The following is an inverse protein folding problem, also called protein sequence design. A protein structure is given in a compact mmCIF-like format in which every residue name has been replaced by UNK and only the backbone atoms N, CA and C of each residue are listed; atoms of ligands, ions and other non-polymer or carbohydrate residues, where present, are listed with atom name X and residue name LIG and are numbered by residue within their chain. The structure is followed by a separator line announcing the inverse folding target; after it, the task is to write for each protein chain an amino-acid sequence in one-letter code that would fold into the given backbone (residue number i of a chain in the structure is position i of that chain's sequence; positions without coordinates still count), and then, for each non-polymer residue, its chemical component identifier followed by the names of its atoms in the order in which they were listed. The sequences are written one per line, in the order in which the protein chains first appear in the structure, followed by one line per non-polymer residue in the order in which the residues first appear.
data_IF_061135606287
#
_entry.id   IF_061135606287
#
_cell.length_a   1.000
_cell.length_b   1.000
_cell.length_c   1.000
_cell.angle_alpha   90.00
_cell.angle_beta   90.00
_cell.angle_gamma   90.00
#
_symmetry.space_group_name_H-M   'P 1'
#
loop_
_entity.id
_entity.type
_entity.pdbx_description
1 polymer ?
#
# COMPACT_ATOMS: atom_id res chain seq x y z
N UNK A 1 49.94 -6.89 47.78
CA UNK A 1 51.29 -5.53 47.32
C UNK A 1 51.74 -6.48 46.20
N UNK A 2 51.88 -5.79 45.18
CA UNK A 2 52.70 -5.54 43.91
C UNK A 2 53.87 -6.94 43.40
N UNK A 3 54.20 -7.07 42.50
CA UNK A 3 54.09 -6.25 40.57
C UNK A 3 54.34 -7.19 39.59
N UNK A 4 53.31 -7.48 38.91
CA UNK A 4 53.72 -6.92 37.46
C UNK A 4 54.91 -7.88 36.49
N UNK A 5 54.61 -8.61 35.68
CA UNK A 5 54.24 -8.73 34.65
C UNK A 5 55.66 -9.17 33.73
N UNK A 6 55.79 -9.98 32.39
CA UNK A 6 56.01 -9.98 31.46
C UNK A 6 57.29 -11.20 31.40
N UNK A 7 57.75 -11.69 30.21
CA UNK A 7 57.02 -12.22 29.19
C UNK A 7 57.15 -13.94 28.18
N UNK A 8 56.41 -14.34 28.05
CA UNK A 8 56.60 -15.42 26.64
C UNK A 8 57.07 -16.53 27.03
N UNK A 9 56.19 -17.75 25.84
CA UNK A 9 56.80 -18.58 25.07
C UNK A 9 57.15 -19.93 25.77
N UNK A 10 56.48 -21.06 26.07
CA UNK A 10 56.42 -21.94 24.34
C UNK A 10 55.24 -23.04 25.08
N UNK A 11 54.32 -23.49 24.02
CA UNK A 11 54.00 -24.76 23.55
C UNK A 11 53.14 -25.54 24.70
N UNK A 12 52.36 -26.19 24.30
CA UNK A 12 51.50 -27.01 23.72
C UNK A 12 49.42 -26.88 23.79
N UNK A 13 48.89 -27.09 22.66
CA UNK A 13 47.30 -27.76 22.43
C UNK A 13 46.17 -26.51 22.52
N UNK A 14 46.26 -25.88 20.82
CA UNK A 14 45.31 -26.19 20.19
C UNK A 14 44.91 -25.44 19.13
N UNK A 15 45.32 -25.75 17.66
CA UNK A 15 44.66 -24.56 16.85
C UNK A 15 43.43 -25.46 16.39
N UNK A 16 42.68 -24.56 16.19
CA UNK A 16 41.85 -23.70 14.19
C UNK A 16 40.86 -22.65 15.08
N UNK A 17 40.72 -21.91 14.68
CA UNK A 17 39.19 -21.22 13.65
C UNK A 17 38.28 -20.92 14.67
N UNK A 18 38.03 -19.50 14.82
CA UNK A 18 36.95 -18.54 14.50
C UNK A 18 37.02 -17.30 13.92
N UNK A 19 37.07 -17.12 12.71
CA UNK A 19 36.84 -15.95 12.01
C UNK A 19 35.20 -16.07 11.76
N UNK A 20 34.48 -14.97 11.77
CA UNK A 20 33.19 -14.63 11.42
C UNK A 20 33.16 -14.85 9.81
N UNK A 21 31.28 -14.96 9.93
CA UNK A 21 30.79 -14.27 9.30
C UNK A 21 29.06 -14.87 9.40
N UNK A 22 28.18 -13.42 8.95
CA UNK A 22 27.11 -13.43 8.47
C UNK A 22 26.16 -14.02 8.88
N UNK A 23 25.18 -13.48 9.46
CA UNK A 23 23.66 -13.70 9.67
C UNK A 23 22.75 -13.73 8.25
N UNK A 24 22.85 -14.94 8.30
CA UNK A 24 22.06 -15.15 6.73
C UNK A 24 19.98 -14.60 6.74
N UNK A 25 19.94 -14.20 6.27
CA UNK A 25 18.44 -13.67 5.90
C UNK A 25 17.96 -15.32 5.68
N UNK A 26 17.16 -15.47 6.48
CA UNK A 26 16.20 -16.90 6.49
C UNK A 26 15.45 -16.59 5.69
N UNK A 27 15.82 -17.01 4.34
CA UNK A 27 14.48 -17.24 3.13
C UNK A 27 14.32 -18.72 3.46
N UNK A 28 13.16 -19.47 3.87
CA UNK A 28 13.26 -20.92 3.82
C UNK A 28 13.75 -21.35 2.36
N UNK A 29 14.65 -21.53 2.51
CA UNK A 29 15.10 -22.54 1.57
C UNK A 29 14.90 -23.79 1.78
N UNK A 30 13.56 -24.61 1.22
CA UNK A 30 13.46 -25.77 1.49
C UNK A 30 13.67 -26.54 0.50
N UNK A 31 15.14 -26.88 0.31
CA UNK A 31 15.09 -28.16 -0.43
C UNK A 31 14.71 -29.62 -0.03
N UNK A 32 13.23 -29.43 -0.48
CA UNK A 32 12.79 -30.71 -0.86
C UNK A 32 12.70 -31.03 -2.22
N UNK A 33 12.99 -32.36 -2.47
CA UNK A 33 12.77 -33.14 -3.66
C UNK A 33 11.24 -32.95 -3.96
N UNK A 34 10.22 -32.25 -3.91
CA UNK A 34 9.04 -32.23 -4.08
C UNK A 34 8.78 -31.44 -5.58
N UNK A 35 7.71 -32.23 -6.22
CA UNK A 35 7.66 -32.08 -7.86
C UNK A 35 7.52 -30.64 -7.80
N UNK A 36 7.55 -29.86 -9.04
CA UNK A 36 7.11 -28.39 -8.85
C UNK A 36 5.96 -28.09 -8.73
N UNK A 37 5.99 -27.28 -7.75
CA UNK A 37 4.05 -26.66 -7.66
C UNK A 37 4.20 -25.73 -8.41
N UNK A 38 3.60 -25.95 -9.39
CA UNK A 38 3.02 -25.32 -10.77
C UNK A 38 1.17 -24.70 -9.63
N UNK A 39 0.86 -23.33 -9.67
CA UNK A 39 -0.22 -23.41 -8.97
C UNK A 39 -1.32 -23.32 -9.86
N UNK A 40 -2.49 -23.73 -9.59
CA UNK A 40 -4.03 -23.55 -10.61
C UNK A 40 -4.22 -22.32 -10.75
N UNK A 41 -4.46 -20.88 -9.96
CA UNK A 41 -4.28 -19.90 -10.26
C UNK A 41 -3.33 -18.91 -9.77
N UNK A 42 -3.03 -18.13 -10.77
CA UNK A 42 -1.88 -17.63 -10.79
C UNK A 42 -2.08 -15.34 -11.12
N UNK A 43 -1.69 -14.77 -9.88
CA UNK A 43 -1.88 -13.20 -10.22
C UNK A 43 -0.50 -13.10 -10.40
N UNK A 44 -0.60 -11.35 -10.07
CA UNK A 44 0.59 -11.02 -10.72
C UNK A 44 2.10 -11.37 -10.01
N UNK A 45 2.22 -12.42 -9.39
CA UNK A 45 3.24 -13.43 -8.40
C UNK A 45 4.23 -13.75 -9.34
N UNK A 46 5.28 -13.97 -8.50
CA UNK A 46 6.68 -14.42 -9.44
C UNK A 46 6.72 -15.86 -9.02
N UNK A 47 6.80 -16.57 -9.19
CA UNK A 47 7.48 -18.19 -9.67
C UNK A 47 8.53 -18.84 -9.88
N UNK A 48 9.60 -19.42 -9.05
CA UNK A 48 10.81 -19.77 -9.37
C UNK A 48 10.61 -21.14 -9.71
N UNK A 49 11.42 -21.51 -10.92
CA UNK A 49 10.58 -22.93 -11.19
C UNK A 49 12.19 -23.37 -11.57
N UNK A 50 13.16 -22.67 -12.17
CA UNK A 50 14.47 -23.36 -12.46
C UNK A 50 14.72 -24.10 -13.39
N UNK A 51 13.56 -24.26 -14.33
CA UNK A 51 13.85 -24.82 -15.25
C UNK A 51 12.87 -24.68 -16.74
N UNK A 52 13.12 -24.69 -17.99
CA UNK A 52 13.03 -24.47 -19.29
C UNK A 52 11.07 -24.82 -18.80
N UNK A 53 10.52 -24.31 -19.57
CA UNK A 53 8.97 -24.35 -19.89
C UNK A 53 8.78 -24.29 -20.90
N UNK A 54 7.43 -24.59 -21.30
CA UNK A 54 6.25 -24.11 -22.34
C UNK A 54 5.43 -23.58 -22.18
N UNK A 55 4.77 -22.81 -22.45
CA UNK A 55 3.43 -21.75 -22.72
C UNK A 55 3.18 -21.72 -23.64
N UNK A 56 1.48 -22.77 -23.71
CA UNK A 56 0.94 -22.94 -24.97
C UNK A 56 1.50 -23.55 -25.87
N UNK A 57 2.15 -24.56 -25.56
CA UNK A 57 3.24 -25.26 -26.68
C UNK A 57 4.61 -24.68 -27.05
N UNK A 58 4.82 -22.97 -26.78
CA UNK A 58 6.14 -22.24 -27.40
C UNK A 58 6.92 -22.25 -26.37
N UNK A 59 8.18 -22.07 -26.00
CA UNK A 59 9.20 -22.04 -25.03
C UNK A 59 8.53 -20.88 -24.74
N UNK A 60 9.04 -20.96 -23.46
CA UNK A 60 9.19 -19.71 -22.75
C UNK A 60 10.49 -19.14 -22.33
N UNK A 61 10.62 -17.45 -22.39
CA UNK A 61 12.35 -17.37 -22.23
C UNK A 61 13.09 -17.11 -21.10
N UNK A 62 11.93 -17.56 -20.28
CA UNK A 62 12.34 -17.44 -18.74
C UNK A 62 12.25 -19.18 -18.09
N UNK A 63 12.94 -18.96 -17.06
CA UNK A 63 13.20 -20.13 -15.88
C UNK A 63 12.04 -20.24 -14.83
N UNK A 64 11.35 -19.03 -14.65
CA UNK A 64 10.05 -18.70 -13.83
C UNK A 64 8.71 -18.33 -14.06
N UNK A 65 7.38 -18.93 -13.41
CA UNK A 65 6.33 -18.35 -14.25
C UNK A 65 6.17 -16.95 -13.30
N UNK A 66 5.45 -16.04 -14.22
CA UNK A 66 4.83 -14.99 -13.71
C UNK A 66 3.49 -14.13 -14.39
N UNK A 67 2.70 -14.17 -13.66
CA UNK A 67 1.57 -14.00 -14.51
C UNK A 67 1.32 -12.40 -14.98
N UNK A 68 2.18 -11.38 -14.95
CA UNK A 68 2.50 -10.31 -15.11
C UNK A 68 3.31 -10.61 -16.86
N UNK A 69 3.62 -11.67 -16.85
CA UNK A 69 4.50 -12.21 -18.38
C UNK A 69 3.51 -13.18 -19.18
N UNK A 70 2.10 -13.26 -18.78
CA UNK A 70 1.71 -14.11 -19.47
C UNK A 70 0.50 -13.66 -19.48
N UNK A 71 -0.70 -13.97 -20.91
CA UNK A 71 -1.71 -13.08 -21.42
C UNK A 71 -2.79 -14.33 -19.99
N UNK A 72 -3.66 -13.23 -19.86
CA UNK A 72 -5.01 -13.49 -18.94
C UNK A 72 -5.91 -14.32 -19.51
N UNK A 73 -6.37 -15.48 -18.46
CA UNK A 73 -6.73 -16.76 -19.26
C UNK A 73 -6.32 -18.42 -18.85
N UNK A 74 -6.76 -19.14 -19.40
CA UNK A 74 -6.19 -20.43 -19.35
C UNK A 74 -4.85 -20.83 -20.11
N UNK A 75 -3.85 -21.17 -19.19
CA UNK A 75 -2.50 -21.58 -20.04
C UNK A 75 -2.32 -23.10 -19.80
N UNK A 76 -1.60 -23.38 -20.64
CA UNK A 76 -1.11 -25.07 -20.59
C UNK A 76 0.67 -24.54 -20.60
N UNK A 77 0.70 -24.85 -19.06
CA UNK A 77 2.40 -24.65 -18.64
C UNK A 77 2.87 -26.15 -18.90
N UNK A 78 3.96 -26.33 -19.82
CA UNK A 78 4.88 -27.91 -19.78
C UNK A 78 6.24 -27.54 -19.17
N UNK A 79 6.29 -28.77 -18.95
CA UNK A 79 7.21 -28.67 -17.81
C UNK A 79 7.82 -30.24 -17.54
N UNK A 80 9.17 -30.48 -18.78
CA UNK A 80 9.73 -31.77 -18.13
C UNK A 80 8.36 -32.79 -18.64
N UNK A 81 8.00 -32.60 -20.34
CA UNK A 81 7.02 -32.93 -20.22
C UNK A 81 5.90 -33.19 -19.77
N UNK A 82 5.42 -33.18 -18.67
CA UNK A 82 4.32 -32.93 -18.15
C UNK A 82 3.44 -31.47 -17.64
N UNK A 83 2.09 -31.75 -18.49
CA UNK A 83 1.17 -30.77 -18.31
C UNK A 83 0.66 -30.12 -17.33
N UNK A 84 0.58 -28.65 -16.90
CA UNK A 84 -0.69 -27.94 -15.86
C UNK A 84 -1.21 -27.30 -16.67
N UNK A 85 -2.66 -27.01 -15.76
CA UNK A 85 -3.55 -25.89 -16.57
C UNK A 85 -3.25 -24.83 -15.13
N UNK A 86 -3.18 -23.65 -16.12
CA UNK A 86 -3.20 -22.44 -14.96
C UNK A 86 -3.79 -21.32 -15.54
N UNK A 87 -4.91 -21.10 -14.39
CA UNK A 87 -5.78 -19.68 -14.95
C UNK A 87 -4.88 -18.56 -14.66
N UNK A 88 -4.74 -17.61 -15.18
CA UNK A 88 -4.02 -16.16 -15.38
C UNK A 88 -5.18 -15.10 -15.46
N UNK A 89 -4.80 -13.90 -14.15
CA UNK A 89 -5.59 -13.07 -14.07
C UNK A 89 -4.63 -12.13 -13.48
N UNK A 90 -4.74 -10.61 -13.89
CA UNK A 90 -3.52 -10.00 -13.53
C UNK A 90 -4.78 -8.63 -13.10
N UNK A 91 -5.91 -8.31 -13.63
CA UNK A 91 -6.78 -7.32 -13.09
C UNK A 91 -7.36 -7.44 -12.47
N UNK A 92 -7.98 -6.66 -11.27
CA UNK A 92 -8.87 -6.65 -10.37
C UNK A 92 -10.53 -7.11 -11.22
N UNK A 93 -11.11 -7.68 -10.40
CA UNK A 93 -12.52 -7.68 -10.68
C UNK A 93 -13.44 -5.94 -10.25
N UNK A 94 -14.41 -5.62 -11.05
CA UNK A 94 -15.07 -4.59 -10.77
C UNK A 94 -16.07 -4.49 -9.34
N UNK A 95 -15.10 -4.78 -8.61
CA UNK A 95 -16.37 -4.84 -7.08
C UNK A 95 -16.29 -3.77 -6.75
N UNK A 96 -17.42 -3.18 -5.58
CA UNK A 96 -17.21 -2.09 -4.69
C UNK A 96 -17.82 -2.38 -3.54
N UNK A 97 -17.43 -1.47 -2.53
CA UNK A 97 -17.26 -2.12 -1.11
C UNK A 97 -18.30 -0.98 -0.61
N UNK A 98 -20.01 -1.10 -0.95
CA UNK A 98 -20.51 -0.55 0.16
C UNK A 98 -21.10 -1.03 1.23
N UNK A 99 -20.92 -0.60 2.40
CA UNK A 99 -21.08 -1.84 4.04
C UNK A 99 -22.76 -1.17 4.05
N UNK A 100 -23.28 -1.78 4.37
CA UNK A 100 -24.70 -0.98 5.42
C UNK A 100 -24.88 -2.09 6.70
N UNK A 101 -25.02 -1.28 7.67
CA UNK A 101 -25.18 -1.81 9.11
C UNK A 101 -27.28 -2.44 9.30
N UNK A 102 -26.66 -3.73 9.54
CA UNK A 102 -27.65 -4.72 9.76
C UNK A 102 -27.98 -4.75 11.29
N UNK A 103 -28.84 -4.05 12.01
CA UNK A 103 -28.83 -4.21 13.70
C UNK A 103 -27.40 -3.90 14.16
N UNK A 104 -26.28 -5.39 14.25
CA UNK A 104 -25.37 -5.30 15.14
C UNK A 104 -24.23 -6.08 14.03
N UNK A 105 -24.68 -5.87 12.52
CA UNK A 105 -23.89 -6.89 11.61
C UNK A 105 -23.57 -5.87 11.08
N UNK A 106 -22.30 -5.55 10.35
CA UNK A 106 -22.02 -5.24 9.40
C UNK A 106 -21.67 -5.95 7.66
N UNK A 107 -22.61 -5.31 6.77
CA UNK A 107 -23.08 -6.60 5.60
C UNK A 107 -22.19 -5.96 4.69
N UNK A 108 -21.71 -6.92 3.31
CA UNK A 108 -21.52 -5.94 2.07
C UNK A 108 -22.08 -7.24 1.00
N UNK A 109 -22.47 -7.00 -0.10
CA UNK A 109 -22.37 -7.81 -0.87
C UNK A 109 -21.98 -8.48 -1.77
N UNK A 110 -20.57 -8.73 -0.95
CA UNK A 110 -19.29 -9.24 -1.41
C UNK A 110 -18.68 -10.02 -0.38
N UNK A 111 -18.27 -10.94 -0.66
CA UNK A 111 -17.08 -12.02 0.48
C UNK A 111 -15.86 -11.24 0.48
N UNK A 112 -15.25 -10.59 1.72
CA UNK A 112 -14.54 -9.51 1.89
C UNK A 112 -13.55 -10.25 3.14
N UNK A 113 -12.18 -9.44 2.91
CA UNK A 113 -11.39 -10.06 3.96
C UNK A 113 -11.30 -9.11 5.31
N UNK A 114 -11.36 -9.41 6.49
CA UNK A 114 -11.36 -8.51 7.39
C UNK A 114 -9.91 -8.11 8.07
N UNK A 115 -9.36 -7.40 8.57
CA UNK A 115 -8.20 -7.12 9.25
C UNK A 115 -8.25 -6.15 10.24
N UNK A 116 -7.79 -6.04 11.47
CA UNK A 116 -7.45 -5.60 12.66
C UNK A 116 -6.60 -4.07 12.60
N UNK A 117 -6.70 -3.22 12.02
CA UNK A 117 -5.91 -1.96 11.54
C UNK A 117 -4.72 -2.08 12.86
N UNK A 118 -5.11 -2.42 14.23
CA UNK A 118 -3.86 -1.96 15.26
C UNK A 118 -2.93 -3.26 15.11
N UNK A 119 -3.09 -4.32 14.59
CA UNK A 119 -2.22 -5.28 14.36
C UNK A 119 -1.14 -4.95 12.93
N UNK A 120 0.03 -4.61 13.21
CA UNK A 120 0.89 -4.70 11.74
C UNK A 120 1.19 -5.91 10.96
N UNK A 121 0.29 -6.86 10.77
CA UNK A 121 0.40 -7.72 10.21
C UNK A 121 -0.80 -7.80 9.02
N UNK A 122 -1.03 -8.26 8.00
CA UNK A 122 -2.01 -8.89 6.79
C UNK A 122 -2.67 -9.75 7.41
N UNK A 123 -2.47 -10.37 8.31
CA UNK A 123 -3.20 -11.51 9.10
C UNK A 123 -5.01 -11.11 9.57
N UNK A 124 -5.76 -11.53 7.99
CA UNK A 124 -7.12 -11.98 8.44
C UNK A 124 -7.60 -12.14 9.39
N UNK A 125 -8.19 -11.69 10.39
CA UNK A 125 -9.53 -11.79 11.43
C UNK A 125 -10.20 -12.96 10.77
N UNK A 126 -11.13 -12.88 9.29
CA UNK A 126 -12.27 -13.89 8.94
C UNK A 126 -12.43 -13.45 7.66
N UNK A 127 -12.85 -13.76 6.66
CA UNK A 127 -13.05 -14.00 5.10
C UNK A 127 -14.65 -14.35 5.21
N UNK A 128 -15.22 -13.00 4.99
CA UNK A 128 -17.15 -13.28 4.97
C UNK A 128 -17.63 -12.23 4.23
N UNK A 129 -18.83 -12.18 4.17
CA UNK A 129 -19.80 -11.43 3.88
C UNK A 129 -20.09 -10.33 4.85
N UNK A 130 -19.92 -10.66 6.19
CA UNK A 130 -20.52 -10.03 7.37
C UNK A 130 -19.77 -10.04 8.25
N UNK A 131 -19.85 -9.13 8.94
CA UNK A 131 -18.94 -9.39 10.24
C UNK A 131 -19.91 -8.22 11.40
N UNK A 132 -19.52 -9.57 12.75
CA UNK A 132 -20.42 -8.47 13.91
C UNK A 132 -19.66 -7.30 14.68
N UNK A 133 -20.53 -6.25 14.59
CA UNK A 133 -19.37 -5.13 15.00
C UNK A 133 -19.07 -4.94 16.85
N UNK A 134 -18.02 -4.72 16.80
CA UNK A 134 -17.55 -4.02 18.16
C UNK A 134 -17.02 -2.78 18.53
N UNK A 135 -16.75 -2.92 19.67
CA UNK A 135 -16.20 -1.18 20.03
C UNK A 135 -14.85 -0.77 19.27
N UNK A 136 -14.13 -2.53 18.52
CA UNK A 136 -12.74 -1.97 17.59
C UNK A 136 -13.47 -1.61 16.08
N UNK A 137 -12.25 -0.82 15.30
CA UNK A 137 -12.78 -0.52 13.75
C UNK A 137 -12.38 -1.54 12.94
N UNK A 138 -12.27 -2.38 12.05
CA UNK A 138 -12.26 -2.89 11.36
C UNK A 138 -12.07 -2.53 10.00
N UNK A 139 -10.72 -3.14 8.97
CA UNK A 139 -11.02 -3.04 7.57
C UNK A 139 -10.96 -4.07 6.78
N UNK A 140 -12.35 -4.16 5.84
CA UNK A 140 -12.64 -4.74 4.72
C UNK A 140 -12.16 -4.93 3.65
N UNK A 141 -11.54 -5.44 2.84
CA UNK A 141 -10.56 -5.99 1.64
C UNK A 141 -11.11 -6.54 0.53
N UNK A 142 -11.63 -6.04 -0.68
CA UNK A 142 -12.06 -6.91 -1.22
C UNK A 142 -10.93 -7.32 -2.25
N UNK A 143 -11.08 -8.36 -2.84
CA UNK A 143 -9.96 -8.79 -3.16
C UNK A 143 -10.18 -10.77 -4.15
N UNK A 144 -10.01 -10.50 -5.78
CA UNK A 144 -10.47 -11.80 -6.21
C UNK A 144 -9.72 -12.98 -5.98
N UNK A 145 -10.05 -14.21 -5.92
CA UNK A 145 -9.47 -15.33 -5.85
C UNK A 145 -7.96 -15.40 -6.34
N UNK A 146 -7.69 -14.60 -6.92
CA UNK A 146 -5.68 -14.37 -7.55
C UNK A 146 -4.88 -13.26 -6.74
N UNK A 147 -5.55 -12.84 -5.60
CA UNK A 147 -5.60 -11.71 -4.53
C UNK A 147 -5.01 -9.89 -5.36
N UNK A 148 -5.83 -10.13 -6.33
CA UNK A 148 -5.87 -8.52 -6.99
C UNK A 148 -6.60 -8.10 -6.29
N UNK A 149 -6.43 -6.53 -5.61
CA UNK A 149 -7.23 -5.88 -4.28
C UNK A 149 -8.31 -4.96 -5.08
N UNK A 150 -9.12 -5.15 -5.66
CA UNK A 150 -10.18 -3.65 -6.43
C UNK A 150 -10.73 -2.86 -5.04
N UNK A 151 -11.32 -2.98 -4.18
CA UNK A 151 -11.49 -2.07 -3.40
C UNK A 151 -11.35 -2.09 -1.62
N UNK A 152 -11.41 -1.14 -0.91
CA UNK A 152 -11.41 -1.13 0.52
C UNK A 152 -12.62 -0.37 1.21
N UNK A 153 -13.00 -0.47 2.30
CA UNK A 153 -14.24 -0.28 3.37
C UNK A 153 -13.57 -0.09 4.74
N UNK A 154 -14.07 0.72 5.05
CA UNK A 154 -13.88 1.11 7.02
C UNK A 154 -15.02 -0.10 7.47
N UNK A 155 -14.96 -0.37 8.46
CA UNK A 155 -15.86 -1.08 9.19
C UNK A 155 -16.24 -0.57 10.30
N UNK A 156 -17.33 0.48 10.98
CA UNK A 156 -17.23 1.10 11.93
C UNK A 156 -17.24 0.52 13.12
N UNK A 157 -17.22 1.09 14.40
CA UNK A 157 -17.29 0.42 15.58
C UNK A 157 -18.90 0.62 15.94
N UNK A 158 -19.15 0.24 17.20
CA UNK A 158 -20.75 -0.14 17.81
C UNK A 158 -20.61 1.72 18.65
N UNK A 159 -21.96 1.95 17.97
CA UNK A 159 -22.42 3.45 18.39
C UNK A 159 -23.36 3.87 19.98
N UNK A 160 -22.61 2.62 20.87
CA UNK A 160 -23.14 2.29 21.95
C UNK A 160 -22.34 3.43 23.03
N UNK A 161 -22.81 3.95 24.09
CA UNK A 161 -22.45 4.61 24.83
C UNK A 161 -21.70 6.14 25.02
N UNK A 162 -22.50 6.95 23.98
CA UNK A 162 -21.69 8.07 23.24
C UNK A 162 -22.55 8.98 24.03
N UNK A 163 -22.04 9.99 24.43
CA UNK A 163 -22.17 11.49 24.74
C UNK A 163 -22.38 12.41 24.15
N UNK A 164 -23.30 12.96 23.95
CA UNK A 164 -23.57 13.75 22.52
C UNK A 164 -23.29 15.47 23.15
N UNK A 165 -22.54 16.03 22.67
CA UNK A 165 -22.22 17.72 22.83
C UNK A 165 -22.81 18.08 21.76
N UNK A 166 -23.20 19.09 22.67
CA UNK A 166 -23.86 20.32 21.57
C UNK A 166 -22.90 21.63 21.77
N UNK A 167 -23.30 22.69 20.50
CA UNK A 167 -22.31 23.55 19.67
C UNK A 167 -21.97 24.70 20.63
N UNK A 168 -22.22 24.23 21.54
CA UNK A 168 -21.66 25.78 22.77
C UNK A 168 -20.22 25.82 23.19
N UNK A 169 -19.38 24.62 23.54
CA UNK A 169 -18.25 24.81 24.10
C UNK A 169 -17.40 24.13 22.95
N UNK A 170 -15.88 24.86 23.33
CA UNK A 170 -14.87 24.60 22.29
C UNK A 170 -14.48 23.46 22.90
N UNK A 171 -13.80 22.49 22.00
CA UNK A 171 -13.45 21.08 21.90
C UNK A 171 -12.11 21.08 22.50
N UNK A 172 -12.02 20.96 23.83
CA UNK A 172 -10.85 20.93 24.69
C UNK A 172 -11.18 19.75 25.65
N UNK A 173 -10.28 18.92 26.15
CA UNK A 173 -9.85 17.99 26.85
C UNK A 173 -10.83 17.21 26.84
N UNK A 174 -10.59 16.33 25.67
CA UNK A 174 -11.76 14.62 25.57
C UNK A 174 -10.91 13.51 27.05
N UNK A 175 -11.50 13.24 27.08
CA UNK A 175 -10.67 11.68 28.00
C UNK A 175 -12.00 10.64 28.37
N UNK A 176 -11.45 9.42 28.54
CA UNK A 176 -12.22 8.14 28.60
C UNK A 176 -13.73 7.79 28.19
N UNK A 177 -14.32 8.57 27.19
CA UNK A 177 -15.62 8.36 26.40
C UNK A 177 -15.34 8.77 24.99
N UNK A 178 -16.89 8.17 24.41
CA UNK A 178 -17.12 8.27 23.00
C UNK A 178 -17.88 9.67 23.06
N UNK A 179 -17.33 10.65 22.29
CA UNK A 179 -17.94 11.79 22.52
C UNK A 179 -18.67 11.75 20.97
N UNK A 180 -19.93 12.13 20.70
CA UNK A 180 -20.86 12.84 19.28
C UNK A 180 -20.74 13.86 19.40
N UNK A 181 -20.09 14.23 18.79
CA UNK A 181 -20.61 15.85 17.91
C UNK A 181 -21.64 15.83 16.82
N UNK A 182 -22.68 16.47 17.31
CA UNK A 182 -24.22 16.04 16.40
C UNK A 182 -24.04 17.49 15.37
N UNK A 183 -24.90 17.51 14.35
CA UNK A 183 -25.14 18.56 13.23
C UNK A 183 -25.15 19.74 13.91
N UNK A 184 -25.91 20.25 14.82
CA UNK A 184 -26.19 21.40 15.93
C UNK A 184 -24.32 21.63 15.80
N UNK A 185 -23.92 22.35 14.72
CA UNK A 185 -22.37 22.73 14.06
C UNK A 185 -22.61 24.30 13.93
N UNK A 186 -21.35 25.34 14.18
CA UNK A 186 -20.03 24.83 14.27
C UNK A 186 -19.60 24.47 15.52
N UNK A 187 -18.58 23.49 15.46
CA UNK A 187 -17.92 23.69 16.37
C UNK A 187 -16.20 24.17 16.20
N UNK A 188 -15.57 24.74 17.17
CA UNK A 188 -14.25 24.98 16.96
C UNK A 188 -12.96 24.27 17.75
N UNK A 189 -12.14 24.68 16.89
CA UNK A 189 -10.60 23.80 17.10
C UNK A 189 -9.87 25.18 17.32
N UNK A 190 -9.70 25.61 18.42
CA UNK A 190 -8.64 26.82 19.16
C UNK A 190 -7.72 26.97 19.08
N UNK A 191 -7.12 25.80 19.56
CA UNK A 191 -5.87 25.35 19.98
C UNK A 191 -5.44 23.94 20.06
N UNK A 192 -4.42 23.40 20.01
CA UNK A 192 -3.73 21.79 20.35
C UNK A 192 -4.27 21.44 21.29
N UNK A 193 -5.35 20.27 20.90
CA UNK A 193 -6.34 19.17 21.79
C UNK A 193 -6.14 18.22 21.32
N UNK A 194 -6.38 17.04 22.44
CA UNK A 194 -5.35 15.25 22.36
C UNK A 194 -7.21 14.74 22.61
N UNK A 195 -7.00 13.59 21.72
CA UNK A 195 -7.83 12.11 21.96
C UNK A 195 -7.18 11.41 22.50
N UNK A 196 -7.15 10.91 23.50
CA UNK A 196 -6.47 9.93 24.25
C UNK A 196 -6.96 8.54 23.84
N UNK A 197 -5.99 7.74 24.03
CA UNK A 197 -6.03 6.26 23.03
C UNK A 197 -7.50 5.46 23.67
N UNK A 198 -8.02 5.76 24.91
CA UNK A 198 -9.44 5.55 25.30
C UNK A 198 -10.81 6.28 24.52
N UNK A 199 -10.69 7.03 24.30
CA UNK A 199 -11.64 8.07 23.57
C UNK A 199 -11.52 7.89 21.99
N UNK A 200 -13.24 7.75 21.78
CA UNK A 200 -13.56 8.38 20.68
C UNK A 200 -14.14 9.23 20.56
N UNK A 201 -13.97 10.53 18.98
CA UNK A 201 -14.43 11.51 18.43
C UNK A 201 -15.35 11.26 17.55
N UNK A 202 -16.95 11.02 17.38
CA UNK A 202 -17.22 10.85 16.16
C UNK A 202 -18.26 12.18 15.60
N UNK A 203 -17.87 12.31 14.20
CA UNK A 203 -18.63 13.74 13.55
C UNK A 203 -19.72 13.31 13.17
N UNK A 204 -20.92 13.81 13.01
CA UNK A 204 -21.76 13.51 12.15
C UNK A 204 -21.68 14.21 11.02
N UNK A 205 -22.60 13.46 9.99
CA UNK A 205 -22.71 13.69 9.02
C UNK A 205 -23.42 15.63 8.84
N UNK A 206 -23.00 16.39 7.74
CA UNK A 206 -23.02 17.80 8.13
C UNK A 206 -22.26 18.44 9.00
N UNK A 207 -21.58 18.09 9.99
CA UNK A 207 -20.94 19.13 10.81
C UNK A 207 -20.11 20.02 10.20
N UNK A 208 -19.53 20.96 10.68
CA UNK A 208 -18.58 22.10 10.62
C UNK A 208 -17.76 22.25 11.70
N UNK A 209 -16.56 22.70 11.46
CA UNK A 209 -15.44 22.84 13.02
C UNK A 209 -14.59 23.69 11.86
N UNK A 210 -14.65 24.71 12.28
CA UNK A 210 -13.94 26.17 12.52
C UNK A 210 -12.49 25.61 13.62
N UNK A 211 -11.59 25.47 12.51
CA UNK A 211 -10.27 25.61 13.07
C UNK A 211 -9.42 27.00 12.51
N UNK A 212 -8.85 27.40 13.94
CA UNK A 212 -7.70 28.72 14.37
C UNK A 212 -6.38 28.18 13.38
N UNK A 213 -6.15 29.24 13.00
CA UNK A 213 -4.65 29.08 12.67
C UNK A 213 -3.47 28.47 13.64
N UNK A 214 -3.02 27.60 12.94
CA UNK A 214 -1.88 25.99 13.80
C UNK A 214 -3.33 25.93 14.98
N UNK A 215 -4.02 25.17 14.73
CA UNK A 215 -5.34 24.57 15.76
C UNK A 215 -4.33 22.84 15.16
N UNK A 216 -4.43 22.15 16.21
CA UNK A 216 -3.94 20.81 15.64
C UNK A 216 -4.82 19.68 16.73
N UNK A 217 -5.34 18.81 16.16
CA UNK A 217 -6.46 17.27 16.87
C UNK A 217 -5.53 16.35 16.98
N UNK A 218 -4.59 15.93 18.10
CA UNK A 218 -3.50 14.64 18.27
C UNK A 218 -4.66 13.70 18.67
N UNK A 219 -4.92 12.38 17.81
CA UNK A 219 -5.38 11.52 17.91
C UNK A 219 -4.81 10.33 18.24
N UNK A 220 -4.63 10.35 19.87
CA UNK A 220 -3.68 8.61 20.45
C UNK A 220 -5.19 7.57 20.20
N UNK A 221 -6.62 8.49 20.54
CA UNK A 221 -7.73 7.30 20.20
C UNK A 221 -8.02 7.16 19.35
N UNK A 222 -9.74 7.87 18.60
CA UNK A 222 -10.03 7.20 16.98
C UNK A 222 -10.80 8.51 16.65
N UNK A 223 -10.67 8.68 15.43
CA UNK A 223 -11.38 10.10 14.97
C UNK A 223 -11.93 9.02 13.69
N UNK A 224 -13.62 9.69 13.93
CA UNK A 224 -14.53 8.84 12.89
C UNK A 224 -15.46 10.00 12.51
N UNK A 225 -15.63 10.15 11.66
CA UNK A 225 -17.10 10.83 10.91
C UNK A 225 -17.98 9.60 10.19
N UNK A 226 -18.94 10.06 10.36
CA UNK A 226 -19.94 9.24 10.09
C UNK A 226 -20.79 9.60 8.63
N UNK A 227 -20.39 10.79 8.11
CA UNK A 227 -20.97 11.12 6.91
C UNK A 227 -19.78 12.36 6.53
N UNK A 228 -19.89 13.13 5.50
CA UNK A 228 -19.52 14.33 5.08
C UNK A 228 -19.46 15.03 6.00
N UNK A 229 -17.61 15.55 6.29
CA UNK A 229 -18.01 17.12 7.00
C UNK A 229 -17.32 18.05 6.55
N UNK A 230 -17.07 19.17 7.13
CA UNK A 230 -16.49 20.74 6.76
C UNK A 230 -15.57 21.09 7.42
N UNK A 231 -14.19 21.30 7.33
CA UNK A 231 -13.08 21.96 8.07
C UNK A 231 -13.08 23.23 7.25
N UNK A 232 -13.53 24.27 8.11
CA UNK A 232 -13.49 25.64 7.45
C UNK A 232 -11.60 26.30 8.03
N UNK A 233 -10.93 26.78 7.72
CA UNK A 233 -9.61 27.44 7.71
C UNK A 233 -8.36 26.09 7.86
N UNK A 234 -7.23 26.47 7.86
CA UNK A 234 -6.05 25.80 8.15
C UNK A 234 -5.79 24.93 9.44
N UNK A 235 -5.22 23.76 9.55
CA UNK A 235 -4.88 23.28 10.65
C UNK A 235 -4.31 21.63 10.64
N UNK A 236 -4.35 21.06 11.68
CA UNK A 236 -3.63 19.67 11.59
C UNK A 236 -4.18 18.33 12.49
N UNK A 237 -4.38 17.18 11.76
CA UNK A 237 -4.79 16.40 12.12
C UNK A 237 -3.52 15.29 12.28
N UNK A 238 -3.25 14.80 13.79
CA UNK A 238 -2.00 14.36 13.92
C UNK A 238 -2.14 12.71 14.69
N UNK A 239 -2.17 11.51 13.94
CA UNK A 239 -2.64 10.65 14.28
C UNK A 239 -1.09 9.62 14.46
N UNK A 240 -1.17 9.62 16.13
CA UNK A 240 -0.14 8.88 16.73
C UNK A 240 -0.66 7.94 18.01
N UNK A 241 0.55 7.19 18.35
CA UNK A 241 0.44 6.12 19.41
C UNK A 241 -0.44 5.54 19.44
N UNK A 242 -0.44 4.46 18.30
CA UNK A 242 -1.72 3.82 17.42
C UNK A 242 -3.16 4.15 17.48
N UNK A 243 -3.25 5.30 17.65
CA UNK A 243 -4.40 5.86 17.42
C UNK A 243 -5.07 6.26 15.45
N UNK A 244 -6.30 6.20 15.54
CA UNK A 244 -6.92 6.00 14.20
C UNK A 244 -7.87 6.96 13.55
N UNK A 245 -7.74 7.42 12.26
CA UNK A 245 -8.62 8.21 11.77
C UNK A 245 -9.35 7.37 10.22
N UNK A 246 -10.80 7.76 10.44
CA UNK A 246 -11.66 7.73 9.75
C UNK A 246 -12.07 9.12 9.24
N UNK A 247 -11.80 9.33 8.05
CA UNK A 247 -12.29 10.99 7.86
C UNK A 247 -12.48 10.97 6.00
N UNK A 248 -13.94 11.58 6.43
CA UNK A 248 -14.66 12.24 4.50
C UNK A 248 -15.43 13.18 5.02
N UNK A 249 -13.73 14.57 4.71
CA UNK A 249 -14.03 15.72 4.73
C UNK A 249 -13.76 16.26 3.74
N UNK A 250 -14.37 18.17 3.29
CA UNK A 250 -14.15 18.81 2.60
C UNK A 250 -13.61 19.70 3.18
N UNK A 251 -12.14 20.10 3.23
CA UNK A 251 -11.02 20.74 4.24
C UNK A 251 -9.71 20.74 3.05
N UNK A 252 -9.98 21.64 2.56
CA UNK A 252 -8.69 21.92 1.59
C UNK A 252 -7.51 22.31 2.12
N UNK A 253 -7.48 22.99 3.23
CA UNK A 253 -6.26 23.77 4.34
C UNK A 253 -6.00 23.00 5.60
N UNK A 254 -6.78 21.15 5.78
CA UNK A 254 -6.20 20.56 6.38
C UNK A 254 -5.34 19.78 6.11
N UNK A 255 -4.13 19.67 7.01
CA UNK A 255 -3.15 18.41 6.62
C UNK A 255 -3.19 16.73 7.73
N UNK A 256 -3.45 15.78 7.57
CA UNK A 256 -3.26 14.90 8.00
C UNK A 256 -1.45 14.61 8.10
N UNK A 257 -1.54 14.01 9.39
CA UNK A 257 0.20 13.48 9.63
C UNK A 257 0.03 12.07 10.76
N UNK A 258 1.06 11.20 10.30
CA UNK A 258 0.62 10.05 11.63
C UNK A 258 2.45 9.85 11.50
N UNK A 259 2.49 9.27 13.13
CA UNK A 259 3.90 9.11 13.28
C UNK A 259 3.18 7.88 14.15
N UNK A 260 3.35 6.66 13.74
CA UNK A 260 3.19 5.19 14.27
C UNK A 260 1.35 5.01 14.87
N UNK A 261 0.78 5.75 13.71
CA UNK A 261 -0.58 5.28 13.89
C UNK A 261 -0.64 4.11 13.53
N UNK A 262 -2.33 3.58 13.79
CA UNK A 262 -3.15 2.35 13.21
C UNK A 262 -3.34 2.25 12.03
N UNK A 263 -4.22 3.78 12.16
CA UNK A 263 -4.74 4.26 10.79
C UNK A 263 -4.88 5.60 10.00
N UNK A 264 -4.65 5.60 8.84
CA UNK A 264 -5.77 6.72 8.27
C UNK A 264 -6.61 6.24 7.43
N UNK A 265 -7.56 6.50 7.53
CA UNK A 265 -8.55 5.94 6.23
C UNK A 265 -8.75 7.63 5.57
N UNK A 266 -9.14 7.99 4.22
CA UNK A 266 -9.75 9.40 3.79
C UNK A 266 -10.37 8.49 2.86
N UNK A 267 -11.80 8.88 2.88
CA UNK A 267 -12.72 8.13 2.44
C UNK A 267 -13.63 9.75 1.68
N UNK A 268 -13.39 10.11 0.08
CA UNK A 268 -14.44 10.60 -0.77
C UNK A 268 -14.51 12.27 0.02
N UNK A 269 -12.77 12.56 0.54
CA UNK A 269 -12.45 13.67 0.35
C UNK A 269 -11.54 14.79 -0.24
N UNK A 270 -11.78 15.63 0.18
CA UNK A 270 -10.78 17.10 -0.55
C UNK A 270 -9.99 17.53 0.67
N UNK A 271 -8.91 17.02 0.72
CA UNK A 271 -7.93 17.64 1.67
C UNK A 271 -6.57 17.90 1.43
N UNK A 272 -5.80 18.58 1.92
CA UNK A 272 -4.43 19.28 1.35
C UNK A 272 -3.59 18.23 1.15
N UNK A 273 -2.91 17.72 2.26
CA UNK A 273 -1.56 16.46 2.26
C UNK A 273 -2.03 15.73 3.43
N UNK A 274 -1.27 14.76 3.21
CA UNK A 274 -1.43 13.68 4.19
C UNK A 274 0.38 13.01 4.04
N UNK A 275 0.79 13.07 5.17
CA UNK A 275 2.17 12.42 6.01
C UNK A 275 1.93 11.70 6.89
N UNK A 276 2.40 10.58 6.40
CA UNK A 276 2.29 9.39 7.38
C UNK A 276 3.78 8.31 7.24
N UNK A 277 4.07 8.30 8.25
CA UNK A 277 5.43 7.98 8.97
C UNK A 277 4.96 6.68 10.29
N UNK A 278 5.90 5.32 9.58
CA UNK A 278 5.50 4.16 10.28
C UNK A 278 3.90 3.56 10.47
N UNK A 279 3.52 4.32 10.11
CA UNK A 279 1.73 4.10 10.28
C UNK A 279 1.51 2.87 9.16
N UNK A 280 0.39 1.67 10.48
CA UNK A 280 0.52 0.50 10.10
C UNK A 280 -0.55 0.42 8.41
N UNK A 281 -1.58 1.08 8.48
CA UNK A 281 -2.58 1.22 7.04
C UNK A 281 -2.96 2.76 6.97
N UNK A 282 -2.88 2.65 5.72
CA UNK A 282 -2.95 4.23 5.13
C UNK A 282 -4.27 3.60 3.77
N UNK A 283 -5.16 4.28 3.97
CA UNK A 283 -6.48 3.91 2.97
C UNK A 283 -7.07 5.80 2.29
N UNK A 284 -6.68 5.91 1.18
CA UNK A 284 -7.16 6.90 0.57
C UNK A 284 -7.89 6.51 -0.50
N UNK A 285 -9.60 6.77 -0.45
CA UNK A 285 -10.27 6.58 -1.41
C UNK A 285 -11.17 7.44 -1.90
N UNK A 286 -11.37 7.71 -3.18
CA UNK A 286 -12.69 8.72 -3.52
C UNK A 286 -11.96 10.05 -3.53
N UNK A 287 -11.00 10.13 -3.18
CA UNK A 287 -10.19 11.51 -2.70
C UNK A 287 -9.48 12.03 -3.70
N UNK A 288 -9.34 13.74 -3.29
CA UNK A 288 -8.29 14.75 -3.95
C UNK A 288 -7.55 15.34 -3.21
N UNK A 289 -6.11 15.29 -3.33
CA UNK A 289 -5.12 15.43 -2.27
C UNK A 289 -3.77 15.83 -3.18
N UNK A 290 -3.31 17.09 -2.66
CA UNK A 290 -2.07 17.91 -3.67
C UNK A 290 -0.90 16.64 -2.97
N UNK A 291 -0.63 16.56 -2.00
CA UNK A 291 0.36 15.42 -1.71
C UNK A 291 0.58 15.01 -0.43
N UNK A 292 0.58 13.61 -1.23
CA UNK A 292 1.28 12.07 -0.16
C UNK A 292 2.36 11.63 -0.07
N UNK A 293 2.60 11.85 0.83
CA UNK A 293 3.98 11.13 1.13
C UNK A 293 3.72 9.84 2.63
N UNK A 294 4.54 8.94 2.41
CA UNK A 294 4.19 7.53 2.67
C UNK A 294 5.88 6.97 3.30
N UNK A 295 6.04 6.82 4.37
CA UNK A 295 7.37 6.18 4.51
C UNK A 295 7.20 4.89 6.04
N UNK A 296 7.80 3.70 5.44
CA UNK A 296 7.69 2.76 6.44
C UNK A 296 6.05 2.29 7.05
N UNK A 297 5.38 2.57 5.93
CA UNK A 297 4.09 2.32 6.41
C UNK A 297 3.80 0.72 5.75
N UNK A 298 3.17 -0.24 6.66
CA UNK A 298 2.85 -1.59 6.01
C UNK A 298 2.16 -2.03 5.13
N UNK A 299 0.55 -0.92 4.80
CA UNK A 299 -0.17 -1.41 3.78
C UNK A 299 -0.62 -0.39 3.59
N UNK A 300 -0.45 0.18 1.93
CA UNK A 300 -1.03 1.26 1.30
C UNK A 300 -2.51 0.86 0.62
N UNK A 301 -3.67 1.33 0.40
CA UNK A 301 -4.64 1.32 -0.16
C UNK A 301 -4.60 3.15 -1.28
N UNK A 302 -4.63 3.06 -2.50
CA UNK A 302 -5.08 4.22 -2.85
C UNK A 302 -6.27 3.55 -4.06
N UNK A 303 -7.31 4.26 -3.95
CA UNK A 303 -8.39 4.21 -4.83
C UNK A 303 -9.20 5.10 -4.71
N UNK A 304 -9.55 4.70 -6.76
CA UNK A 304 -10.56 6.13 -7.57
C UNK A 304 -10.41 7.48 -6.45
N UNK A 305 -9.13 7.78 -6.81
CA UNK A 305 -8.26 8.64 -6.13
C UNK A 305 -7.24 9.76 -7.03
N UNK A 306 -7.17 11.24 -7.12
CA UNK A 306 -6.93 11.77 -7.66
C UNK A 306 -5.22 12.45 -6.74
N UNK A 307 -4.24 12.69 -7.06
CA UNK A 307 -3.02 13.05 -6.18
C UNK A 307 -2.42 13.65 -7.46
N UNK A 308 -1.50 14.87 -6.82
CA UNK A 308 -0.67 16.04 -6.98
C UNK A 308 0.88 15.48 -7.35
N UNK A 309 0.92 14.94 -6.03
CA UNK A 309 2.65 14.51 -5.52
C UNK A 309 2.35 13.41 -4.93
N UNK A 310 2.75 12.13 -5.27
CA UNK A 310 2.90 10.72 -4.05
C UNK A 310 4.07 10.46 -4.21
N UNK A 311 4.62 10.60 -2.89
CA UNK A 311 6.12 9.74 -2.39
C UNK A 311 6.09 8.70 -1.52
N UNK A 312 6.32 7.09 -2.23
CA UNK A 312 6.01 5.93 -1.53
C UNK A 312 7.78 5.53 -1.25
N UNK A 313 7.62 5.61 -0.15
CA UNK A 313 9.17 5.12 0.66
C UNK A 313 8.85 3.42 1.86
N UNK A 314 10.35 2.72 1.68
CA UNK A 314 10.08 1.79 2.47
C UNK A 314 9.21 1.34 2.77
N UNK A 315 8.35 0.47 1.94
CA UNK A 315 6.24 0.35 1.80
C UNK A 315 6.89 -1.21 1.70
N UNK A 316 6.16 -1.97 2.35
CA UNK A 316 5.97 -3.59 1.88
C UNK A 316 4.91 -4.05 1.06
N UNK A 317 3.78 -3.35 1.25
CA UNK A 317 2.93 -3.57 0.41
C UNK A 317 1.87 -2.24 -0.05
N UNK A 318 2.36 -2.15 -1.65
CA UNK A 318 1.15 -0.82 -1.81
C UNK A 318 0.23 -1.17 -3.04
N UNK A 319 -0.95 -0.99 -3.07
CA UNK A 319 -2.07 -0.42 -3.87
C UNK A 319 -2.29 0.38 -4.20
N UNK A 320 -2.41 0.37 -5.80
CA UNK A 320 -2.99 1.63 -6.64
C UNK A 320 -4.05 1.43 -7.25
N UNK A 321 -5.54 1.28 -7.53
CA UNK A 321 -6.11 1.06 -8.60
C UNK A 321 -7.17 2.49 -8.76
N UNK A 322 -7.47 2.75 -10.38
CA UNK A 322 -8.01 3.65 -10.63
C UNK A 322 -7.59 4.91 -10.08
N UNK A 323 -6.17 4.69 -9.84
CA UNK A 323 -5.78 6.56 -9.50
C UNK A 323 -5.38 7.15 -10.90
N UNK A 324 -5.09 8.77 -10.36
CA UNK A 324 -4.41 9.61 -11.39
C UNK A 324 -3.71 10.25 -10.34
N UNK A 325 -2.26 10.40 -11.17
CA UNK A 325 -1.31 10.80 -10.30
C UNK A 325 -0.40 11.77 -10.98
N UNK A 326 0.03 13.19 -10.94
CA UNK A 326 0.93 13.43 -11.63
C UNK A 326 2.47 13.23 -11.48
N UNK A 327 2.96 13.13 -9.99
CA UNK A 327 4.39 13.05 -10.07
C UNK A 327 4.13 11.64 -8.87
N UNK A 328 4.54 10.14 -9.41
CA UNK A 328 4.92 9.54 -8.20
C UNK A 328 6.59 8.97 -8.27
N UNK A 329 6.77 9.21 -7.03
CA UNK A 329 8.51 8.80 -6.35
C UNK A 329 7.87 7.51 -5.68
N UNK A 330 8.49 6.44 -6.03
CA UNK A 330 8.64 5.10 -5.14
C UNK A 330 9.85 4.82 -5.08
N UNK A 331 10.69 4.33 -3.83
CA UNK A 331 12.05 4.14 -3.52
C UNK A 331 12.00 3.88 -2.14
N UNK A 332 13.34 3.12 -1.73
CA UNK A 332 13.44 2.80 -0.73
C UNK A 332 13.23 1.03 -0.23
N UNK A 333 13.46 -0.04 -1.49
CA UNK A 333 13.12 -1.56 -1.62
C UNK A 333 10.79 -1.16 -1.43
N UNK A 334 10.48 -0.14 -1.83
CA UNK A 334 8.82 -0.47 -1.68
C UNK A 334 8.14 -1.41 -2.72
N UNK A 335 7.36 -1.71 -2.87
CA UNK A 335 6.89 -2.58 -3.66
C UNK A 335 5.45 -2.31 -3.86
N UNK A 336 5.14 -1.80 -5.27
CA UNK A 336 4.18 -1.36 -5.67
C UNK A 336 3.37 -1.83 -6.53
N UNK A 337 2.29 -2.58 -6.42
CA UNK A 337 1.27 -2.72 -7.65
C UNK A 337 0.35 -1.33 -7.65
N UNK A 338 -0.12 -1.16 -9.30
CA UNK A 338 -1.17 -0.30 -9.56
C UNK A 338 -2.05 -1.03 -10.69
N UNK A 339 -2.94 -0.73 -10.72
CA UNK A 339 -4.10 -1.34 -11.85
C UNK A 339 -5.27 0.06 -12.13
N UNK A 340 -5.10 0.07 -13.61
CA UNK A 340 -5.80 0.74 -14.48
C UNK A 340 -5.68 2.45 -13.74
N UNK A 341 -4.97 3.22 -14.03
CA UNK A 341 -4.21 3.81 -13.25
C UNK A 341 -3.36 4.90 -14.08
N UNK A 342 -3.26 6.26 -13.84
CA UNK A 342 -3.02 7.09 -15.04
C UNK A 342 -1.78 8.11 -14.08
N UNK A 343 -0.46 7.69 -15.02
CA UNK A 343 0.41 8.24 -14.02
C UNK A 343 1.16 9.54 -15.03
N UNK A 344 1.41 10.94 -14.63
CA UNK A 344 2.19 11.56 -15.95
C UNK A 344 3.88 11.59 -16.17
N UNK A 345 4.10 11.42 -14.42
CA UNK A 345 5.90 11.19 -13.96
C UNK A 345 5.89 10.10 -13.17
N UNK A 346 6.22 9.51 -13.23
CA UNK A 346 6.75 7.88 -12.89
C UNK A 346 8.23 7.57 -12.82
N UNK A 347 8.35 7.61 -11.12
CA UNK A 347 10.12 7.63 -11.26
C UNK A 347 10.38 6.33 -10.12
N UNK A 348 11.01 5.10 -10.35
CA UNK A 348 11.07 4.17 -9.79
C UNK A 348 12.63 3.84 -9.10
N UNK A 349 13.06 3.88 -7.72
CA UNK A 349 14.46 3.61 -7.86
C UNK A 349 14.53 2.95 -6.26
N UNK A 350 16.26 2.87 -6.25
CA UNK A 350 16.72 2.15 -4.63
C UNK A 350 15.98 1.01 -4.42
N UNK A 351 16.54 0.04 -5.79
CA UNK A 351 16.12 -1.38 -5.68
C UNK A 351 14.60 -1.87 -5.46
N UNK A 352 13.61 -0.85 -5.66
CA UNK A 352 11.95 -0.96 -5.11
C UNK A 352 11.55 -1.78 -6.46
N UNK A 353 10.28 -2.31 -6.23
CA UNK A 353 9.43 -3.07 -7.22
C UNK A 353 8.62 -2.91 -7.43
N UNK A 354 8.01 -2.41 -8.92
CA UNK A 354 6.43 -2.28 -9.57
C UNK A 354 5.97 -3.02 -10.40
N UNK A 355 4.76 -3.30 -10.29
CA UNK A 355 3.95 -3.78 -10.97
C UNK A 355 2.61 -2.96 -11.44
N UNK A 356 2.57 -2.68 -12.96
CA UNK A 356 1.61 -1.78 -13.21
C UNK A 356 0.97 -2.80 -14.46
N UNK A 357 -0.53 -2.65 -14.10
CA UNK A 357 -1.43 -3.91 -15.25
C UNK A 357 -2.73 -2.35 -15.70
N UNK A 358 -2.40 -2.23 -17.35
CA UNK A 358 -3.72 -1.60 -17.25
C UNK A 358 -3.35 0.01 -17.48
N UNK A 359 -2.18 0.28 -17.06
CA UNK A 359 -1.92 1.85 -16.48
C UNK A 359 -1.25 2.52 -17.74
N UNK A 360 -1.09 3.93 -17.80
CA UNK A 360 -1.41 4.93 -18.80
C UNK A 360 -0.17 5.69 -18.18
N UNK A 361 1.13 6.08 -18.67
CA UNK A 361 2.11 6.37 -18.64
C UNK A 361 2.29 7.49 -19.40
N UNK A 362 3.03 8.34 -18.75
CA UNK A 362 3.46 9.67 -20.40
C UNK A 362 5.03 10.04 -19.54
N UNK A 363 5.40 9.84 -18.57
CA UNK A 363 7.21 9.84 -18.44
C UNK A 363 7.57 9.06 -17.24
N UNK A 364 8.31 7.68 -17.34
CA UNK A 364 8.51 7.20 -16.22
C UNK A 364 10.29 6.87 -16.81
N UNK A 365 11.20 7.08 -15.26
CA UNK A 365 12.05 6.53 -14.65
C UNK A 365 12.20 5.10 -13.83
N UNK A 366 13.06 4.45 -14.37
CA UNK A 366 13.78 3.28 -13.88
C UNK A 366 15.25 3.97 -13.10
N UNK A 367 15.75 3.07 -12.01
CA UNK A 367 17.23 3.50 -11.70
C UNK A 367 17.40 2.70 -10.51
N UNK A 368 18.97 2.57 -10.47
CA UNK A 368 19.58 2.12 -8.79
C UNK A 368 18.74 0.63 -8.59
N UNK A 369 18.84 -0.05 -9.89
CA UNK A 369 18.68 -1.50 -9.71
C UNK A 369 16.84 -1.82 -9.31
N UNK A 370 16.36 -0.85 -9.68
CA UNK A 370 14.69 -1.07 -9.53
C UNK A 370 13.83 -2.14 -10.36
N UNK A 371 12.94 -2.28 -10.04
CA UNK A 371 12.40 -3.61 -11.45
C UNK A 371 10.52 -3.24 -11.05
N UNK A 372 10.89 -3.27 -12.59
CA UNK A 372 9.33 -2.62 -12.96
C UNK A 372 8.69 -4.08 -13.89
N UNK A 373 7.62 -4.47 -13.75
CA UNK A 373 6.73 -5.19 -15.01
C UNK A 373 5.16 -4.60 -15.28
N UNK A 374 4.83 -4.18 -16.15
CA UNK A 374 4.37 -3.49 -17.00
C UNK A 374 3.58 -4.31 -17.91
N UNK A 375 2.33 -4.48 -17.91
CA UNK A 375 0.75 -5.42 -18.54
C UNK A 375 0.17 -4.74 -19.49
N UNK A 376 -0.13 -4.81 -20.05
CA UNK A 376 -1.45 -4.52 -21.13
C UNK A 376 -1.61 -2.59 -20.92
N UNK A 377 -0.36 -1.77 -21.11
CA UNK A 377 -0.52 -0.71 -20.93
C UNK A 377 0.02 0.36 -21.74
N UNK A 378 -0.22 1.80 -21.79
CA UNK A 378 1.24 2.40 -22.65
C UNK A 378 1.36 3.18 -22.24
N UNK A 379 2.72 3.43 -22.93
CA UNK A 379 4.14 4.33 -22.13
C UNK A 379 4.38 5.36 -23.41
N UNK A 380 4.55 6.63 -22.93
CA UNK A 380 5.23 7.63 -24.11
C UNK A 380 6.39 7.54 -23.56
N UNK A 381 7.05 8.22 -22.90
CA UNK A 381 8.56 7.95 -22.66
C UNK A 381 9.25 7.17 -21.60
N UNK A 382 10.33 6.50 -21.82
CA UNK A 382 10.81 5.40 -20.69
C UNK A 382 11.97 5.54 -20.54
N UNK A 383 12.90 6.01 -19.42
CA UNK A 383 13.94 5.82 -19.32
C UNK A 383 14.49 4.21 -18.30
N UNK A 384 15.63 3.75 -18.58
CA UNK A 384 15.73 1.98 -17.72
C UNK A 384 17.13 2.62 -17.69
N UNK A 385 17.80 3.03 -16.79
CA UNK A 385 19.13 2.90 -16.33
C UNK A 385 19.55 2.22 -14.52
N UNK A 386 21.35 2.30 -14.73
CA UNK A 386 21.31 2.20 -13.26
C UNK A 386 21.23 0.73 -12.71
N UNK A 387 21.35 -0.70 -13.49
CA UNK A 387 21.22 -1.76 -13.24
C UNK A 387 20.12 -2.10 -13.34
N UNK A 388 18.67 -1.12 -13.50
CA UNK A 388 17.24 -1.62 -13.41
C UNK A 388 17.19 -2.49 -14.63
N UNK A 389 15.83 -3.20 -13.90
CA UNK A 389 15.38 -4.55 -15.06
C UNK A 389 13.80 -3.80 -15.53
N UNK A 390 13.47 -3.76 -16.66
CA UNK A 390 12.18 -3.20 -16.94
C UNK A 390 11.52 -4.84 -17.51
N UNK A 391 10.04 -5.14 -17.19
CA UNK A 391 9.76 -6.51 -18.11
C UNK A 391 8.24 -5.79 -19.05
N UNK A 392 8.28 -5.45 -19.81
CA UNK A 392 6.95 -5.60 -20.66
C UNK A 392 6.23 -6.44 -21.59
N UNK A 393 5.00 -6.54 -21.42
CA UNK A 393 4.09 -7.71 -21.88
C UNK A 393 2.89 -6.93 -22.49
N UNK A 394 2.48 -7.12 -23.63
CA UNK A 394 1.58 -6.49 -24.50
C UNK A 394 1.50 -4.80 -24.08
N UNK A 395 2.32 -4.38 -23.77
CA UNK A 395 2.41 -2.80 -24.08
C UNK A 395 2.89 -1.93 -24.86
N UNK A 396 2.59 -0.70 -25.36
CA UNK A 396 3.28 0.22 -26.38
C UNK A 396 3.68 1.43 -25.49
N UNK A 397 5.33 1.19 -26.23
CA UNK A 397 5.79 1.91 -26.01
C UNK A 397 6.10 3.17 -26.93
N UNK A 398 6.17 4.32 -26.88
CA UNK A 398 6.52 5.13 -27.48
C UNK A 398 8.10 5.55 -28.01
N UNK A 399 8.83 6.10 -27.05
CA UNK A 399 10.32 5.88 -26.39
C UNK A 399 10.90 4.98 -25.47
N UNK A 400 11.82 4.42 -26.17
CA UNK A 400 12.81 3.73 -24.32
C UNK A 400 14.17 3.87 -24.84
N UNK A 401 14.62 4.76 -24.14
CA UNK A 401 15.88 4.76 -23.88
C UNK A 401 16.70 4.25 -22.38
N UNK A 402 17.77 3.63 -22.98
CA UNK A 402 18.30 2.46 -21.92
C UNK A 402 20.01 2.80 -21.94
N UNK A 403 20.19 2.71 -20.67
CA UNK A 403 21.46 2.82 -20.55
C UNK A 403 22.33 1.65 -20.13
N UNK A 404 23.06 1.42 -18.52
CA UNK A 404 23.36 0.10 -17.98
C UNK A 404 22.21 -0.58 -17.52
N UNK A 405 21.23 -0.83 -18.51
CA UNK A 405 20.41 -1.70 -18.05
C UNK A 405 19.96 -2.80 -18.74
N UNK A 406 18.91 -3.56 -18.21
CA UNK A 406 18.02 -4.93 -18.87
C UNK A 406 16.30 -4.24 -19.28
N UNK A 407 16.00 -4.60 -20.41
CA UNK A 407 14.46 -4.53 -20.64
C UNK A 407 14.06 -6.14 -21.67
N UNK A 408 13.12 -6.61 -21.30
CA UNK A 408 12.46 -7.39 -21.89
C UNK A 408 11.31 -6.82 -22.31
N UNK A 409 11.00 -7.15 -23.80
CA UNK A 409 9.58 -6.92 -24.65
C UNK A 409 9.16 -8.33 -25.01
N UNK A 410 7.86 -8.47 -24.58
CA UNK A 410 7.24 -9.70 -25.13
C UNK A 410 5.27 -9.39 -25.89
N UNK A 411 5.26 -9.98 -26.76
CA UNK A 411 4.27 -8.93 -27.31
C UNK A 411 3.90 -7.47 -27.07
N UNK A 412 5.10 -6.99 -26.95
CA UNK A 412 4.92 -5.27 -27.17
C UNK A 412 5.44 -5.04 -28.17
N UNK A 413 4.63 -3.24 -28.13
CA UNK A 413 5.54 -2.71 -29.84
C UNK A 413 6.59 -1.57 -29.05
N UNK A 414 7.34 -1.52 -29.56
CA UNK A 414 8.20 0.02 -29.11
C UNK A 414 8.57 0.82 -30.67
N UNK A 415 7.88 1.97 -30.88
CA UNK A 415 8.52 2.82 -32.32
C UNK A 415 9.97 3.16 -32.16
N UNK A 416 10.49 3.27 -30.83
CA UNK A 416 12.20 3.86 -30.93
C UNK A 416 12.53 3.59 -29.56
N UNK A 417 14.11 3.01 -30.06
CA UNK A 417 14.77 2.68 -28.87
C UNK A 417 16.01 3.03 -29.31
N UNK A 418 16.73 4.05 -27.33
CA UNK A 418 17.89 4.20 -28.42
C UNK A 418 18.74 4.66 -26.80
N UNK A 419 20.36 3.81 -26.91
CA UNK A 419 20.91 3.88 -26.28
C UNK A 419 21.04 4.71 -25.77
N UNK A 420 21.55 4.52 -24.20
CA UNK A 420 22.04 6.37 -23.55
C UNK A 420 23.63 6.02 -23.28
N UNK A 421 24.50 6.31 -24.00
CA UNK A 421 25.90 5.81 -23.39
C UNK A 421 26.67 6.79 -22.74
N UNK A 422 26.76 6.29 -21.42
CA UNK A 422 27.45 6.75 -20.31
C UNK A 422 29.07 7.52 -20.63
N UNK A 423 28.87 8.68 -20.38
CA UNK A 423 30.18 9.48 -20.30
C UNK A 423 31.37 8.88 -18.93
#
# INVERSE_FOLDING_TARGET
MERVARYIHKEKHFELSVILPLIILIIPAVIATAGVLVPQKLGINKIELGKELKVDGKNFPFTFLDGMLLADGKRTITINDQKYTVEVKTAPDKIRLNGITEVYTYVFDSTVTFYDPTVRALKAIDKSNEIKLSDKFYLAVASDDFDNVTDVAFVPPTLEKLDILDSQNPITNISGRKFLLSSKSPYKIISKTILPEKSALMLEGGVTIITALNAELNIKGALVTTGLVSFLGSGKLTVSDNGSAYVSAIGPGIDITSDRGALIFVDGSNLRNIDANLTNFVVIRKSSLSKVSINGVYTVYIIDSSIEELEIQNCGNVVINNAAVNNVKVGLVSKVISYNSRFDKFSVSDLSSVALVSSKITDLQLSKGSVLKIKNSSLINAKVENYSIAYLFKTNVNQLSVGNAKYYLLESKTNKITKIQEQ
#
